data_IF_721251554929
#
_entry.id   IF_721251554929
#
_cell.length_a   1.000
_cell.length_b   1.000
_cell.length_c   1.000
_cell.angle_alpha   90.00
_cell.angle_beta   90.00
_cell.angle_gamma   90.00
#
_symmetry.space_group_name_H-M   'P 1'
#
loop_
_entity.id
_entity.type
_entity.pdbx_description
1 polymer ?
#
# COMPACT_ATOMS: atom_id res chain seq x y z
N UNK A 1 -9.79 -12.57 -35.64
CA UNK A 1 -9.48 -13.40 -34.60
C UNK A 1 -10.82 -14.02 -33.69
N UNK A 2 -11.68 -13.17 -34.01
CA UNK A 2 -13.31 -13.97 -33.56
C UNK A 2 -14.14 -14.44 -34.01
N UNK A 3 -14.26 -13.92 -35.40
CA UNK A 3 -14.98 -14.78 -36.45
C UNK A 3 -14.20 -16.06 -36.51
N UNK A 4 -14.84 -17.34 -35.99
CA UNK A 4 -14.06 -18.70 -36.25
C UNK A 4 -13.72 -19.24 -37.19
N UNK A 5 -12.68 -19.80 -37.51
CA UNK A 5 -11.81 -20.34 -38.27
C UNK A 5 -12.85 -21.00 -39.72
N UNK A 6 -14.54 -21.54 -39.06
CA UNK A 6 -15.37 -22.09 -39.81
C UNK A 6 -16.21 -20.88 -40.43
N UNK A 7 -16.00 -19.47 -40.29
CA UNK A 7 -16.42 -18.66 -41.14
C UNK A 7 -15.51 -17.81 -42.73
N UNK A 8 -13.82 -18.17 -42.05
CA UNK A 8 -13.11 -17.89 -43.37
C UNK A 8 -13.32 -19.56 -44.08
N UNK A 9 -13.57 -20.40 -43.54
CA UNK A 9 -13.58 -21.53 -45.03
C UNK A 9 -15.08 -21.37 -45.57
N UNK A 10 -16.46 -21.09 -45.39
CA UNK A 10 -17.02 -20.47 -45.67
C UNK A 10 -16.62 -19.17 -46.60
N UNK A 11 -16.14 -18.45 -46.30
CA UNK A 11 -15.72 -17.31 -47.36
C UNK A 11 -15.35 -17.53 -48.35
N UNK A 12 -14.02 -18.50 -48.55
CA UNK A 12 -13.09 -18.75 -49.43
C UNK A 12 -13.72 -19.77 -50.15
N UNK A 13 -15.08 -20.29 -50.07
CA UNK A 13 -15.66 -21.44 -51.03
C UNK A 13 -16.22 -20.79 -51.33
N UNK A 14 -17.43 -19.27 -51.34
CA UNK A 14 -18.18 -18.10 -52.10
C UNK A 14 -17.07 -17.74 -52.75
N UNK A 15 -16.71 -17.84 -53.70
CA UNK A 15 -16.33 -17.16 -54.70
C UNK A 15 -16.94 -15.71 -54.49
N UNK A 16 -15.91 -14.60 -54.04
CA UNK A 16 -16.41 -12.83 -53.80
C UNK A 16 -16.27 -12.59 -55.16
N UNK A 17 -17.94 -12.77 -55.94
CA UNK A 17 -17.80 -11.02 -56.75
C UNK A 17 -18.26 -9.98 -56.06
N UNK A 18 -17.87 -8.82 -56.37
CA UNK A 18 -17.78 -7.45 -55.38
C UNK A 18 -19.26 -7.21 -55.26
N UNK A 19 -20.01 -8.13 -55.32
CA UNK A 19 -21.71 -7.96 -54.98
C UNK A 19 -22.11 -8.30 -53.33
N UNK A 20 -22.86 -7.60 -52.48
CA UNK A 20 -23.10 -7.66 -51.24
C UNK A 20 -23.74 -8.94 -51.06
N UNK A 21 -23.11 -9.36 -49.42
CA UNK A 21 -23.51 -10.78 -49.43
C UNK A 21 -24.65 -10.39 -48.58
N UNK A 22 -25.79 -10.94 -48.85
CA UNK A 22 -27.42 -10.67 -47.68
C UNK A 22 -27.45 -12.05 -47.67
N UNK A 23 -27.40 -12.63 -46.34
CA UNK A 23 -27.51 -13.99 -45.49
C UNK A 23 -27.89 -14.05 -43.99
N UNK A 24 -29.31 -13.95 -44.07
CA UNK A 24 -29.17 -14.22 -42.25
C UNK A 24 -28.64 -15.08 -41.78
N UNK A 25 -28.32 -16.53 -41.92
CA UNK A 25 -27.27 -17.06 -41.37
C UNK A 25 -25.81 -16.17 -40.90
N UNK A 26 -25.04 -15.59 -41.85
CA UNK A 26 -23.97 -14.73 -42.00
C UNK A 26 -24.10 -13.98 -40.89
N UNK A 27 -25.13 -12.99 -40.77
CA UNK A 27 -25.65 -11.83 -40.24
C UNK A 27 -25.59 -12.54 -38.51
N UNK A 28 -26.45 -13.57 -38.46
CA UNK A 28 -26.21 -13.81 -36.87
C UNK A 28 -25.03 -14.15 -36.49
N UNK A 29 -24.22 -14.83 -37.22
CA UNK A 29 -22.78 -15.24 -37.04
C UNK A 29 -21.69 -14.16 -36.72
N UNK A 30 -22.03 -12.63 -37.33
CA UNK A 30 -21.13 -11.77 -37.40
C UNK A 30 -22.09 -11.29 -35.90
N UNK A 31 -23.11 -10.84 -35.35
CA UNK A 31 -23.66 -10.79 -33.92
C UNK A 31 -23.10 -11.67 -33.07
N UNK A 32 -23.11 -12.72 -33.07
CA UNK A 32 -22.78 -13.28 -32.48
C UNK A 32 -21.16 -13.60 -32.05
N UNK A 33 -20.49 -13.24 -32.90
CA UNK A 33 -19.08 -12.59 -33.16
C UNK A 33 -18.73 -11.69 -32.26
N UNK A 34 -19.35 -10.36 -32.60
CA UNK A 34 -19.81 -9.11 -31.93
C UNK A 34 -20.37 -9.16 -30.38
N UNK A 35 -21.47 -10.05 -30.02
CA UNK A 35 -21.30 -10.21 -28.99
C UNK A 35 -20.33 -10.74 -27.93
N UNK A 36 -19.27 -11.49 -28.30
CA UNK A 36 -18.26 -12.04 -27.95
C UNK A 36 -17.22 -11.27 -27.44
N UNK A 37 -16.82 -10.44 -28.78
CA UNK A 37 -16.54 -9.18 -28.53
C UNK A 37 -16.48 -8.56 -27.44
N UNK A 38 -17.49 -7.64 -27.30
CA UNK A 38 -18.29 -6.83 -26.25
C UNK A 38 -17.94 -7.93 -24.74
N UNK A 39 -18.29 -8.98 -24.68
CA UNK A 39 -18.62 -9.98 -23.39
C UNK A 39 -17.50 -9.48 -22.71
N UNK A 40 -16.11 -9.85 -23.60
CA UNK A 40 -14.53 -10.00 -23.14
C UNK A 40 -14.29 -8.63 -22.63
N UNK A 41 -14.81 -7.91 -23.85
CA UNK A 41 -13.97 -6.03 -23.21
C UNK A 41 -15.15 -5.80 -22.02
N UNK A 42 -16.19 -6.48 -21.51
CA UNK A 42 -17.14 -6.07 -20.72
C UNK A 42 -16.10 -7.04 -19.47
N UNK A 43 -16.29 -8.10 -19.67
CA UNK A 43 -15.40 -8.87 -18.44
C UNK A 43 -13.65 -7.97 -18.08
N UNK A 44 -13.02 -8.15 -19.21
CA UNK A 44 -11.86 -7.13 -18.71
C UNK A 44 -11.62 -5.76 -17.82
N UNK A 45 -13.43 -4.64 -18.51
CA UNK A 45 -13.84 -3.96 -17.18
C UNK A 45 -13.59 -3.65 -15.85
N UNK A 46 -14.68 -5.12 -15.92
CA UNK A 46 -14.82 -5.32 -14.69
C UNK A 46 -13.86 -6.03 -13.93
N UNK A 47 -12.37 -6.73 -14.36
CA UNK A 47 -11.42 -7.10 -14.07
C UNK A 47 -10.70 -6.17 -12.78
N UNK A 48 -10.89 -5.01 -14.43
CA UNK A 48 -9.67 -3.91 -14.09
C UNK A 48 -10.75 -2.86 -13.04
N UNK A 49 -11.68 -2.81 -12.95
CA UNK A 49 -12.57 -1.95 -11.72
C UNK A 49 -12.28 -2.50 -10.71
N UNK A 50 -12.15 -3.96 -10.50
CA UNK A 50 -12.21 -4.73 -9.40
C UNK A 50 -10.48 -4.23 -8.54
N UNK A 51 -9.86 -4.00 -9.70
CA UNK A 51 -8.63 -3.92 -8.62
C UNK A 51 -8.30 -2.36 -8.20
N UNK A 52 -9.47 -1.47 -9.10
CA UNK A 52 -8.99 -0.17 -8.66
C UNK A 52 -9.51 0.17 -7.40
N UNK A 53 -11.37 -0.20 -7.51
CA UNK A 53 -12.02 -0.55 -5.79
C UNK A 53 -11.37 -0.74 -4.78
N UNK A 54 -10.35 -1.50 -4.58
CA UNK A 54 -9.35 -1.93 -3.78
C UNK A 54 -8.10 -0.34 -3.54
N UNK A 55 -7.68 0.04 -4.65
CA UNK A 55 -7.16 1.28 -4.55
C UNK A 55 -7.81 2.31 -4.16
N UNK A 56 -8.35 2.22 -4.57
CA UNK A 56 -10.09 3.48 -4.35
C UNK A 56 -9.77 4.00 -3.10
N UNK A 57 -10.43 2.46 -2.10
CA UNK A 57 -10.91 2.51 -0.87
C UNK A 57 -9.55 3.32 0.07
N UNK A 58 -8.61 2.77 -0.33
CA UNK A 58 -7.58 2.92 0.42
C UNK A 58 -6.67 4.18 0.20
N UNK A 59 -6.48 4.68 -1.01
CA UNK A 59 -6.76 6.50 -1.61
C UNK A 59 -7.20 7.23 -0.95
N UNK A 60 -8.58 6.93 -1.12
CA UNK A 60 -9.78 8.12 0.05
C UNK A 60 -9.63 8.19 0.91
N UNK A 61 -9.07 7.04 2.03
CA UNK A 61 -8.68 7.36 3.35
C UNK A 61 -7.26 8.14 3.38
N UNK A 62 -6.16 7.50 2.45
CA UNK A 62 -5.03 8.53 2.55
C UNK A 62 -4.64 10.17 2.40
N UNK A 63 -5.79 10.02 1.30
CA UNK A 63 -6.12 11.49 0.55
C UNK A 63 -6.85 12.38 1.64
N UNK A 64 -8.01 11.57 2.67
CA UNK A 64 -8.55 12.50 3.96
C UNK A 64 -7.57 12.78 4.66
N UNK A 65 -6.68 12.05 5.23
CA UNK A 65 -5.74 11.97 6.35
C UNK A 65 -4.64 12.58 5.83
N UNK A 66 -4.06 12.52 4.51
CA UNK A 66 -3.45 13.86 4.11
C UNK A 66 -3.45 15.18 4.01
N UNK A 67 -4.86 15.43 3.78
CA UNK A 67 -5.49 16.99 3.70
C UNK A 67 -5.99 17.18 5.08
N UNK A 68 -6.19 16.53 6.09
CA UNK A 68 -6.00 16.73 7.31
C UNK A 68 -5.29 17.60 8.13
N UNK A 69 -3.45 16.90 7.85
CA UNK A 69 -2.39 17.70 7.70
C UNK A 69 -2.04 18.54 6.80
N UNK A 70 -2.69 18.65 6.07
CA UNK A 70 -2.46 20.22 5.25
C UNK A 70 -2.60 21.24 5.77
N UNK A 71 -4.09 21.37 6.21
CA UNK A 71 -4.80 22.21 6.92
C UNK A 71 -5.24 22.42 7.66
N UNK A 72 -4.45 21.61 8.57
CA UNK A 72 -3.99 21.44 10.19
C UNK A 72 -3.72 22.80 10.16
N UNK A 73 -4.55 23.62 11.49
CA UNK A 73 -3.96 25.13 12.05
C UNK A 73 -3.46 24.61 14.13
N UNK A 74 -4.11 23.06 14.22
CA UNK A 74 -3.75 22.40 15.74
C UNK A 74 -2.23 22.12 15.53
N UNK A 75 -1.73 21.84 16.69
CA UNK A 75 -0.53 21.01 17.27
C UNK A 75 -0.55 19.70 17.11
N UNK A 76 0.24 19.00 16.00
CA UNK A 76 0.47 18.13 15.91
C UNK A 76 1.07 16.72 16.31
N UNK A 77 1.66 17.42 17.43
CA UNK A 77 2.60 16.71 18.53
C UNK A 77 1.74 15.65 18.88
N UNK A 78 1.13 15.41 19.15
CA UNK A 78 -0.32 14.26 19.79
C UNK A 78 -0.06 13.01 18.50
N UNK A 79 -0.57 13.19 17.15
CA UNK A 79 -0.32 11.82 16.39
C UNK A 79 0.84 11.62 16.28
N UNK A 80 1.92 12.01 16.72
CA UNK A 80 3.17 12.44 16.29
C UNK A 80 4.07 11.07 16.84
N UNK A 81 3.83 11.58 18.80
CA UNK A 81 3.97 10.81 19.54
C UNK A 81 3.32 9.75 19.83
N UNK A 82 1.90 9.61 19.96
CA UNK A 82 1.23 8.08 18.84
C UNK A 82 1.78 7.61 17.96
N UNK A 83 2.38 8.04 17.40
CA UNK A 83 3.00 7.36 16.48
C UNK A 83 4.28 6.28 16.98
N UNK A 84 4.97 7.41 17.65
CA UNK A 84 6.24 6.72 18.32
C UNK A 84 5.83 5.66 19.12
N UNK A 85 5.07 6.36 19.96
CA UNK A 85 4.54 4.97 21.08
C UNK A 85 4.09 3.84 20.51
N UNK A 86 3.56 3.89 19.58
CA UNK A 86 3.02 2.24 18.53
C UNK A 86 3.94 1.79 18.00
N UNK A 87 5.39 2.36 17.29
CA UNK A 87 6.31 2.07 16.71
C UNK A 87 7.12 1.34 18.20
N UNK A 88 7.09 2.06 18.94
CA UNK A 88 8.32 1.26 19.98
C UNK A 88 7.69 0.36 20.52
N UNK A 89 5.89 -0.21 20.84
CA UNK A 89 5.15 -1.27 21.15
C UNK A 89 5.54 -2.41 19.75
N UNK A 90 4.79 -2.15 18.87
CA UNK A 90 5.11 -3.35 17.93
C UNK A 90 6.64 -3.88 17.82
N UNK A 91 8.10 -3.50 18.00
CA UNK A 91 9.08 -3.69 18.29
C UNK A 91 9.22 -4.39 19.52
N UNK A 92 9.02 -3.80 20.59
CA UNK A 92 9.21 -4.86 21.92
C UNK A 92 8.23 -5.47 21.85
N UNK A 93 7.02 -5.76 21.70
CA UNK A 93 5.98 -6.84 20.65
C UNK A 93 6.31 -8.04 20.46
N UNK A 94 6.59 -7.17 19.25
CA UNK A 94 7.78 -8.38 18.19
C UNK A 94 8.76 -8.88 18.64
N UNK A 95 9.53 -8.71 19.37
CA UNK A 95 10.40 -9.77 20.38
C UNK A 95 10.32 -10.31 21.13
N UNK A 96 8.70 -10.22 22.30
CA UNK A 96 8.50 -11.01 23.16
C UNK A 96 8.98 -12.46 23.51
N UNK A 97 8.73 -13.46 22.39
CA UNK A 97 9.20 -14.52 22.22
C UNK A 97 10.74 -14.98 22.09
N UNK A 98 11.12 -13.87 21.41
CA UNK A 98 12.76 -14.43 21.52
C UNK A 98 13.26 -14.73 22.78
N UNK A 99 14.58 -15.23 22.39
CA UNK A 99 15.62 -15.20 23.79
C UNK A 99 16.34 -13.84 24.98
N UNK A 100 15.54 -13.26 25.82
CA UNK A 100 16.23 -12.73 26.19
C UNK A 100 17.53 -11.46 25.79
N UNK A 101 18.68 -11.89 25.55
CA UNK A 101 19.99 -11.14 24.58
C UNK A 101 19.78 -11.01 23.46
N UNK A 102 18.82 -11.79 22.73
CA UNK A 102 18.88 -11.54 21.17
C UNK A 102 17.44 -10.48 21.01
N UNK A 103 16.46 -10.49 22.02
CA UNK A 103 15.74 -9.72 22.37
C UNK A 103 15.99 -8.05 22.72
N UNK A 104 16.93 -8.36 23.80
CA UNK A 104 17.37 -6.37 24.42
C UNK A 104 18.62 -6.35 23.37
N UNK A 105 19.17 -7.20 22.01
CA UNK A 105 20.49 -6.67 21.22
C UNK A 105 19.01 -5.73 20.35
N UNK A 106 18.47 -6.67 19.61
CA UNK A 106 17.26 -6.21 18.90
C UNK A 106 16.92 -4.52 19.21
N UNK A 107 15.92 -4.87 20.37
CA UNK A 107 15.16 -3.19 20.47
C UNK A 107 16.44 -2.02 20.72
N UNK A 108 17.84 -2.74 21.20
CA UNK A 108 19.17 -1.40 21.44
C UNK A 108 19.33 -1.30 19.92
N UNK A 109 19.29 -2.40 19.20
CA UNK A 109 19.69 -1.48 17.90
C UNK A 109 18.83 -0.78 17.36
N UNK A 110 17.69 -1.31 17.37
CA UNK A 110 16.17 -0.30 16.97
C UNK A 110 16.22 0.61 17.94
N UNK A 111 16.89 1.24 18.88
CA UNK A 111 16.75 2.72 19.42
C UNK A 111 17.80 3.05 18.81
N UNK A 112 19.17 2.57 18.54
CA UNK A 112 20.16 3.34 18.61
C UNK A 112 20.07 4.09 17.19
N UNK A 113 19.54 3.13 15.98
CA UNK A 113 19.90 3.63 14.49
C UNK A 113 18.33 4.48 14.38
N UNK A 114 17.08 3.91 14.30
CA UNK A 114 16.23 4.83 14.58
C UNK A 114 15.29 5.69 15.39
N UNK A 115 15.85 5.85 16.60
CA UNK A 115 15.00 6.51 17.99
C UNK A 115 16.04 7.20 18.38
N UNK A 116 17.07 7.24 18.99
CA UNK A 116 17.74 8.00 19.68
C UNK A 116 19.42 7.95 18.92
N UNK A 117 20.03 8.90 19.25
CA UNK A 117 21.67 9.58 19.22
C UNK A 117 22.13 7.61 19.90
N UNK A 118 22.89 7.47 19.16
CA UNK A 118 23.87 6.59 19.15
C UNK A 118 24.61 5.94 20.26
N UNK A 119 24.87 6.89 20.61
CA UNK A 119 25.79 7.18 22.30
C UNK A 119 24.68 7.12 23.26
N UNK A 120 23.49 7.16 23.04
CA UNK A 120 22.29 7.16 24.26
C UNK A 120 21.64 7.23 24.99
N UNK A 121 22.07 5.46 24.55
CA UNK A 121 21.51 3.87 24.76
C UNK A 121 22.02 3.07 25.26
N UNK A 122 22.56 2.35 26.63
CA UNK A 122 23.29 1.09 26.24
C UNK A 122 22.77 -0.60 26.89
N UNK A 123 23.33 -1.28 26.93
CA UNK A 123 22.28 -2.82 27.06
C UNK A 123 21.98 -2.31 28.47
N UNK A 124 22.63 -2.54 29.04
CA UNK A 124 22.81 -2.12 31.05
C UNK A 124 21.17 -0.84 31.39
N UNK A 125 20.89 -0.21 30.34
CA UNK A 125 19.61 0.50 30.23
C UNK A 125 18.65 -0.24 30.63
N UNK A 126 18.62 -1.64 29.71
CA UNK A 126 17.47 -2.40 29.22
C UNK A 126 17.35 -3.34 29.95
N UNK A 127 18.95 -4.06 30.84
CA UNK A 127 18.71 -5.18 31.62
C UNK A 127 17.72 -5.14 32.71
N UNK A 128 17.15 -6.19 32.75
CA UNK A 128 16.12 -6.37 34.41
C UNK A 128 15.04 -5.66 34.16
N UNK A 129 14.57 -5.01 33.10
CA UNK A 129 13.44 -4.22 32.90
C UNK A 129 12.38 -5.13 32.10
N UNK A 130 10.97 -4.93 32.47
CA UNK A 130 10.05 -5.20 31.95
C UNK A 130 9.85 -4.66 30.73
N UNK A 131 8.82 -5.49 29.68
CA UNK A 131 8.51 -5.09 28.70
C UNK A 131 8.21 -3.89 28.60
N UNK A 132 6.73 -3.40 29.56
CA UNK A 132 6.13 -2.24 29.84
C UNK A 132 7.28 -1.01 29.86
N UNK A 133 8.34 -1.69 31.16
CA UNK A 133 9.59 -0.55 31.48
C UNK A 133 10.38 -0.11 30.43
N UNK A 134 10.93 -1.09 29.52
CA UNK A 134 11.44 -0.71 28.17
C UNK A 134 10.63 -0.22 27.09
N UNK A 135 9.33 -0.32 27.07
CA UNK A 135 8.70 0.88 26.29
C UNK A 135 8.60 2.07 26.76
N UNK A 136 7.99 2.26 27.98
CA UNK A 136 8.34 3.61 28.30
C UNK A 136 9.12 4.33 28.93
N UNK A 137 10.57 3.72 29.07
CA UNK A 137 12.01 4.14 29.11
C UNK A 137 12.66 5.03 27.84
N UNK A 138 12.62 3.71 26.37
CA UNK A 138 12.24 4.18 25.40
C UNK A 138 11.27 5.50 25.21
N UNK A 139 10.37 5.25 25.31
CA UNK A 139 9.14 6.65 25.17
C UNK A 139 9.56 7.95 25.41
N UNK A 140 10.24 7.98 26.71
CA UNK A 140 10.45 9.75 27.25
C UNK A 140 11.72 9.80 26.54
N UNK A 141 12.83 9.02 26.59
CA UNK A 141 14.03 9.21 25.75
C UNK A 141 14.00 9.70 24.26
N UNK A 142 12.86 9.21 23.42
CA UNK A 142 12.20 10.03 22.29
C UNK A 142 11.83 10.74 22.26
N UNK A 143 11.16 10.94 23.53
CA UNK A 143 10.50 12.51 23.57
C UNK A 143 11.11 13.38 24.07
N UNK A 144 12.01 13.45 24.94
CA UNK A 144 13.31 14.17 24.87
C UNK A 144 14.10 14.12 23.62
N UNK A 145 14.39 13.54 23.02
CA UNK A 145 14.63 13.76 21.63
C UNK A 145 14.17 15.00 20.82
N UNK A 146 12.68 14.59 20.28
CA UNK A 146 11.73 15.31 19.53
C UNK A 146 11.31 16.70 20.14
N UNK A 147 11.54 17.09 21.58
CA UNK A 147 11.57 18.43 22.50
C UNK A 147 12.56 18.87 21.78
N UNK A 148 14.16 18.36 22.15
CA UNK A 148 15.25 19.27 21.53
C UNK A 148 15.08 19.50 19.83
N UNK A 149 14.56 18.73 19.53
CA UNK A 149 14.43 19.12 17.83
C UNK A 149 13.39 20.47 17.99
N UNK A 150 12.54 20.28 18.63
CA UNK A 150 11.63 21.43 18.19
C UNK A 150 11.87 22.49 18.84
N UNK A 151 12.50 22.62 20.03
CA UNK A 151 13.41 23.90 20.88
C UNK A 151 14.21 24.53 19.86
N UNK A 152 14.79 24.17 18.83
CA UNK A 152 15.39 24.82 17.86
C UNK A 152 14.99 25.78 16.86
N UNK A 153 13.35 25.51 16.69
CA UNK A 153 12.69 25.90 16.02
C UNK A 153 12.13 27.63 16.63
N UNK A 154 12.08 28.53 15.97
CA UNK A 154 12.15 29.83 15.83
C UNK A 154 10.78 30.57 16.76
N UNK A 155 9.81 30.00 16.57
CA UNK A 155 8.16 29.92 16.87
C UNK A 155 7.21 28.74 16.54
N UNK A 156 6.44 29.03 17.21
CA UNK A 156 5.05 27.86 17.34
C UNK A 156 5.08 27.47 15.88
N UNK A 157 4.89 28.45 15.13
CA UNK A 157 4.07 28.39 13.93
C UNK A 157 5.36 27.39 13.02
N UNK A 158 6.45 27.86 13.45
CA UNK A 158 7.44 26.81 12.81
C UNK A 158 7.61 25.27 12.89
N UNK A 159 6.84 25.54 14.21
CA UNK A 159 6.78 24.22 14.93
C UNK A 159 5.91 23.10 14.27
N UNK A 160 4.68 23.99 13.64
CA UNK A 160 3.33 23.47 13.36
C UNK A 160 4.01 22.51 11.85
N UNK A 161 4.74 23.55 10.96
CA UNK A 161 4.84 23.28 9.68
C UNK A 161 5.93 22.80 9.60
N UNK A 162 7.05 22.41 10.77
CA UNK A 162 8.25 21.42 10.58
C UNK A 162 7.33 20.09 11.20
N UNK A 163 6.22 19.68 11.83
CA UNK A 163 5.33 18.52 12.16
C UNK A 163 4.72 18.31 11.08
N UNK A 164 3.55 19.23 10.30
CA UNK A 164 3.13 18.89 8.80
C UNK A 164 4.37 18.43 8.05
N UNK A 165 5.47 18.85 8.15
CA UNK A 165 6.08 18.52 6.43
C UNK A 165 6.88 16.92 7.18
N UNK A 166 7.00 17.03 8.02
CA UNK A 166 7.48 15.44 8.71
C UNK A 166 6.83 13.96 8.52
N UNK A 167 5.44 14.72 9.04
CA UNK A 167 4.34 13.91 8.52
C UNK A 167 3.72 13.49 6.77
N UNK A 168 3.95 14.52 6.32
CA UNK A 168 3.46 15.04 4.71
C UNK A 168 4.96 13.96 4.24
N UNK A 169 5.88 14.29 4.45
CA UNK A 169 6.87 13.91 3.74
C UNK A 169 7.50 12.15 4.07
N UNK A 170 6.74 11.33 4.95
CA UNK A 170 6.64 10.05 5.64
C UNK A 170 5.57 9.23 4.51
N UNK A 171 4.31 9.91 5.17
CA UNK A 171 3.02 9.14 4.50
C UNK A 171 3.30 9.55 2.72
N UNK A 172 3.71 10.66 2.18
CA UNK A 172 3.82 11.03 0.49
C UNK A 172 5.00 9.54 -0.13
N UNK A 173 5.82 9.32 0.66
CA UNK A 173 7.19 8.35 0.38
C UNK A 173 6.80 6.99 0.48
N UNK A 174 6.06 6.49 1.82
CA UNK A 174 5.63 5.49 1.64
C UNK A 174 3.83 4.90 1.16
N UNK A 175 3.13 6.06 0.81
CA UNK A 175 1.93 5.88 -0.20
C UNK A 175 2.80 5.18 -1.42
N UNK A 176 3.93 6.08 -2.07
CA UNK A 176 4.12 6.14 -3.17
C UNK A 176 4.66 4.68 -3.29
N UNK A 177 5.45 4.16 -2.48
CA UNK A 177 6.02 2.70 -1.91
C UNK A 177 4.97 1.87 -2.57
N UNK A 178 4.05 2.11 -1.37
CA UNK A 178 2.55 1.32 -1.52
C UNK A 178 1.68 0.96 -2.87
N UNK A 179 1.68 2.41 -3.70
CA UNK A 179 1.08 2.07 -5.02
C UNK A 179 1.95 1.45 -6.13
N UNK A 180 3.25 1.30 -5.84
CA UNK A 180 4.17 0.84 -6.79
C UNK A 180 4.00 -1.07 -6.23
N UNK A 181 4.38 -1.29 -5.06
CA UNK A 181 4.21 -2.84 -4.59
C UNK A 181 2.68 -3.21 -5.06
N UNK A 182 1.48 -2.53 -4.87
CA UNK A 182 -0.36 -2.84 -5.40
C UNK A 182 0.05 -3.22 -6.92
N UNK A 183 0.96 -2.22 -7.66
CA UNK A 183 0.84 -2.52 -9.15
C UNK A 183 1.70 -3.92 -9.50
N UNK A 184 2.63 -4.56 -8.78
CA UNK A 184 3.60 -5.02 -8.79
C UNK A 184 2.52 -6.57 -8.52
N UNK A 185 2.24 -6.56 -7.58
CA UNK A 185 1.17 -7.83 -6.85
C UNK A 185 -0.10 -7.95 -8.00
N UNK A 186 -0.49 -6.80 -8.57
CA UNK A 186 -1.70 -6.90 -9.53
C UNK A 186 -0.99 -7.74 -10.71
N UNK A 187 0.10 -6.92 -11.59
CA UNK A 187 0.91 -8.48 -12.16
C UNK A 187 1.54 -9.08 -11.86
N UNK A 188 1.84 -9.61 -10.68
CA UNK A 188 2.46 -11.41 -10.07
C UNK A 188 1.13 -12.15 -10.20
N UNK A 189 0.29 -11.38 -9.09
CA UNK A 189 -1.31 -12.33 -9.28
C UNK A 189 -1.95 -12.92 -10.44
N UNK A 190 -1.69 -12.00 -11.43
CA UNK A 190 -2.12 -12.77 -12.89
C UNK A 190 -1.32 -13.81 -13.59
N UNK A 191 -0.03 -13.81 -12.53
CA UNK A 191 0.74 -15.17 -12.91
C UNK A 191 0.29 -16.10 -11.91
N UNK A 192 -0.55 -16.38 -10.98
CA UNK A 192 -0.58 -17.21 -10.03
C UNK A 192 -2.17 -18.06 -10.11
N UNK A 193 -2.87 -17.30 -11.05
CA UNK A 193 -3.71 -17.87 -11.71
C UNK A 193 -4.21 -19.36 -11.44
N UNK A 194 -2.73 -20.17 -12.05
CA UNK A 194 -2.66 -21.66 -11.64
C UNK A 194 -2.72 -22.46 -10.23
N UNK A 195 -3.51 -21.41 -9.64
CA UNK A 195 -3.50 -22.11 -8.17
C UNK A 195 -5.39 -22.43 -8.05
N UNK A 196 -6.28 -22.13 -8.90
CA UNK A 196 -7.67 -22.23 -8.83
C UNK A 196 -8.39 -21.09 -7.94
N UNK A 197 -7.18 -20.33 -7.07
CA UNK A 197 -8.30 -19.12 -6.63
C UNK A 197 -8.13 -17.76 -7.22
N UNK A 198 -9.14 -17.43 -6.71
CA UNK A 198 -9.44 -16.36 -7.46
C UNK A 198 -8.30 -14.85 -7.54
N UNK A 199 -7.95 -14.69 -8.40
CA UNK A 199 -6.69 -13.39 -8.05
C UNK A 199 -7.09 -11.98 -7.58
N UNK A 200 -8.28 -11.92 -7.77
CA UNK A 200 -8.59 -10.54 -6.69
C UNK A 200 -8.86 -10.19 -5.28
N UNK A 201 -8.96 -11.94 -4.82
CA UNK A 201 -9.52 -11.92 -3.65
C UNK A 201 -7.99 -12.19 -2.93
N UNK A 202 -6.85 -12.63 -3.74
CA UNK A 202 -5.37 -12.64 -3.33
C UNK A 202 -4.93 -11.02 -3.14
N UNK A 203 -5.54 -10.38 -3.84
CA UNK A 203 -5.28 -8.61 -4.09
C UNK A 203 -5.83 -8.30 -2.99
N UNK A 204 -6.97 -8.03 -2.44
CA UNK A 204 -7.81 -7.85 -1.42
C UNK A 204 -7.24 -8.32 0.42
N UNK A 205 -6.61 -9.42 0.35
CA UNK A 205 -5.96 -9.71 1.37
C UNK A 205 -4.54 -9.23 1.71
#
# INVERSE_FOLDING_TARGET
RFGSERLKGVFERLNMSDEAIESRMLTRQVEAAQKRVEGNNYDTRKQVLQYDDVMREQREIIYAQRYDVITADRDLAPEIHAMIRRTIGRIVDGHARSKQDEKLEAILNFAKYNLLPEDSISLSDLEGLSDQAIKDELYQRALKVYDSQVAKLRDEEAVKEFQKVLILRVVDNKWTDHIDALDQLRNAVGLRGYAQNNPVVEYQA
#
